data_IF_367956073640
#
_entry.id   IF_367956073640
#
_cell.length_a   1.000
_cell.length_b   1.000
_cell.length_c   1.000
_cell.angle_alpha   90.00
_cell.angle_beta   90.00
_cell.angle_gamma   90.00
#
_symmetry.space_group_name_H-M   'P 1'
#
loop_
_entity.id
_entity.type
_entity.pdbx_description
1 polymer ?
#
# COMPACT_ATOMS: atom_id res chain seq x y z
N UNK A 1 23.63 -9.03 28.67
CA UNK A 1 23.78 -9.67 27.44
C UNK A 1 22.92 -11.07 27.71
N UNK A 2 22.31 -11.38 26.90
CA UNK A 2 21.78 -10.96 25.10
C UNK A 2 21.05 -10.71 25.33
N UNK A 3 20.52 -8.75 24.67
CA UNK A 3 19.16 -8.80 24.03
C UNK A 3 18.96 -9.85 22.56
N UNK A 4 18.36 -10.94 23.33
CA UNK A 4 18.07 -11.36 22.02
C UNK A 4 16.96 -10.51 21.22
N UNK A 5 17.56 -9.89 20.07
CA UNK A 5 16.61 -8.83 19.49
C UNK A 5 15.51 -9.80 18.88
N UNK A 6 14.13 -9.02 18.72
CA UNK A 6 13.04 -9.14 18.69
C UNK A 6 13.37 -9.68 16.85
N UNK A 7 14.17 -9.10 15.96
CA UNK A 7 14.40 -9.37 14.63
C UNK A 7 14.48 -10.90 14.32
N UNK A 8 14.90 -11.92 15.47
CA UNK A 8 15.07 -12.85 15.63
C UNK A 8 13.97 -13.95 15.97
N UNK A 9 12.82 -13.83 15.94
CA UNK A 9 11.84 -14.19 16.48
C UNK A 9 10.83 -14.43 15.43
N UNK A 10 10.50 -13.16 14.30
CA UNK A 10 10.12 -12.66 13.05
C UNK A 10 11.17 -13.17 12.39
N UNK A 11 11.37 -14.26 11.55
CA UNK A 11 12.32 -13.89 10.81
C UNK A 11 11.88 -13.22 9.33
N UNK A 12 13.14 -12.51 8.89
CA UNK A 12 13.03 -11.50 7.87
C UNK A 12 11.82 -11.76 6.77
N UNK A 13 11.62 -12.93 6.35
CA UNK A 13 10.67 -13.13 5.47
C UNK A 13 8.76 -12.75 6.43
N UNK A 14 8.40 -13.49 6.86
CA UNK A 14 7.33 -13.11 7.52
C UNK A 14 6.62 -11.49 8.12
N UNK A 15 7.51 -11.14 8.31
CA UNK A 15 7.48 -9.66 8.71
C UNK A 15 7.30 -8.89 7.26
N UNK A 16 8.22 -9.22 6.64
CA UNK A 16 7.91 -8.96 4.90
C UNK A 16 6.43 -9.08 4.55
N UNK A 17 6.21 -10.61 4.76
CA UNK A 17 4.74 -10.22 4.02
C UNK A 17 3.46 -10.12 4.89
N UNK A 18 4.03 -9.74 6.17
CA UNK A 18 2.66 -9.33 6.84
C UNK A 18 2.66 -7.59 6.50
N UNK A 19 3.33 -6.98 6.74
CA UNK A 19 3.37 -5.74 6.07
C UNK A 19 2.83 -5.53 4.89
N UNK A 20 3.77 -6.61 3.82
CA UNK A 20 3.00 -6.42 2.36
C UNK A 20 1.50 -6.64 2.44
N UNK A 21 1.45 -7.42 3.37
CA UNK A 21 -0.16 -8.23 3.37
C UNK A 21 -1.29 -6.91 4.05
N UNK A 22 -1.23 -5.70 4.66
CA UNK A 22 -1.35 -5.01 5.48
C UNK A 22 -1.79 -3.95 4.73
N UNK A 23 -0.49 -3.17 3.64
CA UNK A 23 -0.52 -2.27 2.98
C UNK A 23 -0.97 -2.94 1.65
N UNK A 24 -1.51 -3.97 1.40
CA UNK A 24 -2.24 -4.79 0.31
C UNK A 24 -3.90 -4.36 0.66
N UNK A 25 -4.19 -4.80 2.35
CA UNK A 25 -5.96 -4.64 2.57
C UNK A 25 -5.88 -3.00 2.30
N UNK A 26 -4.82 -2.37 3.36
CA UNK A 26 -4.85 -0.95 2.79
C UNK A 26 -5.26 0.18 1.83
N UNK A 27 -4.15 -0.83 0.50
CA UNK A 27 -4.77 0.09 -0.44
C UNK A 27 -5.99 -0.81 -1.16
N UNK A 28 -6.60 -1.85 -0.99
CA UNK A 28 -7.33 -2.52 -1.19
C UNK A 28 -8.89 -1.89 -0.89
N UNK A 29 -8.50 -1.41 0.33
CA UNK A 29 -9.82 -0.93 1.04
C UNK A 29 -9.90 0.56 0.95
N UNK A 30 -9.02 1.55 0.35
CA UNK A 30 -8.79 2.34 0.18
C UNK A 30 -9.31 3.52 -1.47
N UNK A 31 -10.43 2.74 -1.18
CA UNK A 31 -10.64 3.76 -2.75
C UNK A 31 -12.13 4.64 -2.32
N UNK A 32 -12.22 5.78 -3.17
CA UNK A 32 -13.12 7.19 -3.33
C UNK A 32 -13.94 6.99 -4.73
N UNK A 33 -15.25 7.34 -4.65
CA UNK A 33 -15.66 7.61 -6.05
C UNK A 33 -14.85 8.87 -6.38
N UNK A 34 -14.77 9.00 -7.33
CA UNK A 34 -13.85 10.66 -7.94
C UNK A 34 -14.60 11.18 -8.72
N UNK A 35 -14.70 12.50 -8.42
CA UNK A 35 -14.82 13.46 -8.49
C UNK A 35 -14.46 14.46 -9.36
N UNK A 36 -14.34 14.76 -10.34
CA UNK A 36 -13.64 15.52 -11.16
C UNK A 36 -13.71 17.26 -11.14
N UNK A 37 -12.97 18.10 -11.02
CA UNK A 37 -12.85 19.12 -11.37
C UNK A 37 -13.52 19.79 -12.63
N UNK A 38 -14.35 21.54 -12.73
CA UNK A 38 -14.91 21.61 -13.55
C UNK A 38 -13.64 21.63 -14.67
N UNK A 39 -12.27 21.54 -14.77
CA UNK A 39 -11.50 21.68 -15.87
C UNK A 39 -10.49 20.62 -15.56
N UNK A 40 -10.07 19.62 -17.03
CA UNK A 40 -9.78 18.26 -17.11
C UNK A 40 -8.77 18.39 -16.46
N UNK A 41 -7.88 17.96 -15.12
CA UNK A 41 -6.08 18.35 -14.68
C UNK A 41 -5.49 17.18 -15.39
N UNK A 42 -3.95 17.12 -14.60
CA UNK A 42 -2.78 16.43 -15.67
C UNK A 42 -3.12 14.54 -15.17
N UNK A 43 -4.22 14.88 -13.96
CA UNK A 43 -4.61 13.64 -13.53
C UNK A 43 -6.20 12.65 -13.33
N UNK A 44 -6.15 12.99 -14.75
CA UNK A 44 -7.65 12.98 -15.35
C UNK A 44 -7.92 11.19 -15.79
N UNK A 45 -6.57 10.76 -16.56
CA UNK A 45 -7.11 9.98 -16.99
C UNK A 45 -5.78 8.82 -16.25
N UNK A 46 -6.55 7.49 -16.51
CA UNK A 46 -5.77 6.51 -15.93
C UNK A 46 -4.64 5.75 -16.69
N UNK A 47 -3.41 5.79 -16.42
CA UNK A 47 -2.35 5.55 -17.71
C UNK A 47 -2.53 4.13 -17.77
N UNK A 48 -3.12 3.27 -16.68
CA UNK A 48 -2.85 1.85 -16.81
C UNK A 48 -3.82 1.18 -17.75
N UNK A 49 -4.90 1.64 -17.80
CA UNK A 49 -6.27 1.50 -19.07
C UNK A 49 -6.25 2.48 -20.41
N UNK A 50 -5.72 3.65 -19.97
CA UNK A 50 -5.52 4.48 -20.72
C UNK A 50 -7.03 5.19 -21.20
N UNK A 51 -8.30 5.13 -20.41
CA UNK A 51 -9.42 5.71 -19.93
C UNK A 51 -9.33 6.91 -18.92
N UNK A 52 -10.14 7.96 -19.55
CA UNK A 52 -10.43 8.80 -18.92
C UNK A 52 -11.11 8.52 -16.94
N UNK A 53 -10.75 8.59 -15.83
CA UNK A 53 -11.31 8.76 -15.07
C UNK A 53 -12.76 9.87 -14.73
N UNK A 54 -13.75 8.74 -14.86
CA UNK A 54 -15.11 9.57 -15.00
C UNK A 54 -15.36 9.64 -13.95
N UNK A 55 -16.81 11.05 -13.55
CA UNK A 55 -17.31 10.61 -12.29
C UNK A 55 -17.98 9.36 -11.60
N UNK A 56 -17.92 9.07 -10.26
CA UNK A 56 -18.55 8.20 -9.96
C UNK A 56 -17.42 6.70 -9.82
N UNK A 57 -16.44 7.01 -10.92
CA UNK A 57 -15.64 6.06 -10.90
C UNK A 57 -14.90 5.60 -9.60
N UNK A 58 -14.96 4.45 -9.21
CA UNK A 58 -13.94 4.09 -8.10
C UNK A 58 -12.28 4.37 -8.25
N UNK A 59 -11.71 5.04 -7.53
CA UNK A 59 -10.13 5.66 -7.62
C UNK A 59 -9.49 5.43 -6.44
N UNK A 60 -8.38 5.25 -6.99
CA UNK A 60 -7.09 5.24 -6.10
C UNK A 60 -6.20 6.33 -5.92
N UNK A 61 -5.53 6.83 -5.32
CA UNK A 61 -4.47 7.82 -5.22
C UNK A 61 -3.45 7.56 -4.14
N UNK A 62 -2.17 7.32 -4.84
CA UNK A 62 -0.95 6.54 -4.26
C UNK A 62 -0.16 7.57 -3.53
N UNK A 63 0.60 7.22 -2.63
CA UNK A 63 1.52 8.49 -1.48
C UNK A 63 1.82 9.52 -2.64
N UNK A 64 2.48 9.15 -4.10
CA UNK A 64 2.87 10.00 -4.74
C UNK A 64 2.39 10.63 -5.94
N UNK A 65 0.71 11.12 -5.35
CA UNK A 65 -0.55 11.76 -5.91
C UNK A 65 -1.16 11.26 -6.95
N UNK A 66 -0.81 10.85 -7.83
CA UNK A 66 -1.32 10.13 -8.89
C UNK A 66 -2.40 8.77 -8.15
N UNK A 67 -2.93 9.40 -9.11
CA UNK A 67 -4.36 8.39 -9.53
C UNK A 67 -4.78 7.05 -10.42
N UNK A 68 -5.33 6.17 -10.04
CA UNK A 68 -5.64 5.17 -11.08
C UNK A 68 -7.33 4.49 -10.57
N UNK A 69 -8.28 4.13 -11.84
CA UNK A 69 -9.12 3.10 -11.11
C UNK A 69 -8.64 2.09 -10.18
N UNK A 70 -9.33 2.08 -9.09
CA UNK A 70 -9.41 0.53 -8.15
C UNK A 70 -8.95 -0.83 -8.80
N UNK A 71 -9.35 -1.03 -9.69
CA UNK A 71 -9.88 -2.37 -10.51
C UNK A 71 -8.13 -2.37 -11.29
N UNK A 72 -7.81 -1.19 -12.09
CA UNK A 72 -6.51 -1.04 -12.83
C UNK A 72 -5.64 -1.23 -11.89
N UNK A 73 -5.45 -0.38 -10.75
CA UNK A 73 -4.53 -0.44 -9.47
C UNK A 73 -4.18 -1.80 -8.90
N UNK A 74 -5.16 -2.45 -8.50
CA UNK A 74 -5.66 -4.19 -7.70
C UNK A 74 -5.17 -4.93 -8.72
N UNK A 75 -5.14 -5.03 -10.27
CA UNK A 75 -4.67 -5.87 -11.39
C UNK A 75 -3.07 -5.69 -11.24
N UNK A 76 -2.49 -4.66 -10.91
CA UNK A 76 -1.18 -4.36 -11.27
C UNK A 76 -0.82 -4.32 -9.78
N UNK A 77 -1.10 -4.73 -8.91
CA UNK A 77 -0.67 -4.95 -7.60
C UNK A 77 -0.65 -6.35 -7.69
N UNK A 78 -1.50 -7.16 -7.96
CA UNK A 78 -1.51 -8.64 -8.02
C UNK A 78 -0.77 -9.30 -8.89
N UNK A 79 0.22 -8.84 -9.59
CA UNK A 79 1.15 -8.81 -10.59
C UNK A 79 2.27 -8.76 -9.76
N UNK A 80 2.42 -8.67 -8.18
CA UNK A 80 3.71 -8.04 -7.77
C UNK A 80 4.54 -6.91 -7.87
N UNK A 81 3.61 -6.23 -8.72
CA UNK A 81 4.36 -4.78 -8.93
C UNK A 81 3.91 -3.87 -8.01
N UNK A 82 4.86 -3.33 -6.86
CA UNK A 82 4.88 -2.66 -5.84
C UNK A 82 5.34 -1.20 -5.76
N UNK A 83 5.09 -0.70 -7.36
CA UNK A 83 5.44 0.97 -7.59
C UNK A 83 4.49 1.17 -8.53
N UNK A 84 4.91 2.36 -8.68
CA UNK A 84 3.58 3.59 -9.07
C UNK A 84 3.47 3.68 -10.54
N UNK A 85 2.67 2.90 -11.60
CA UNK A 85 2.55 2.99 -12.82
C UNK A 85 2.94 4.13 -13.55
N UNK A 86 2.96 5.08 -12.90
CA UNK A 86 3.28 6.68 -13.86
C UNK A 86 4.85 6.57 -13.47
N UNK A 87 5.19 7.18 -12.00
CA UNK A 87 6.67 7.84 -11.63
C UNK A 87 7.42 6.30 -11.14
N UNK A 88 7.06 5.53 -11.25
CA UNK A 88 7.91 4.31 -10.84
C UNK A 88 8.01 4.48 -9.04
N UNK A 89 7.56 5.12 -8.52
CA UNK A 89 7.91 5.21 -6.89
C UNK A 89 7.50 4.46 -6.17
N UNK A 90 8.13 3.85 -5.13
CA UNK A 90 7.72 2.54 -4.30
C UNK A 90 6.29 3.08 -3.83
N UNK A 91 5.37 2.21 -3.70
CA UNK A 91 3.99 2.07 -2.81
C UNK A 91 4.45 2.10 -1.11
N UNK A 92 5.55 1.57 -0.70
CA UNK A 92 6.04 1.04 0.40
C UNK A 92 7.32 2.09 0.49
N UNK A 93 6.81 2.99 1.70
CA UNK A 93 8.60 3.25 1.91
C UNK A 93 9.15 2.59 3.22
N UNK A 94 10.49 2.39 3.53
CA UNK A 94 10.70 2.32 4.66
C UNK A 94 10.54 2.72 5.78
N UNK A 95 9.95 3.79 6.22
CA UNK A 95 9.09 4.02 7.21
C UNK A 95 7.61 3.48 7.56
N UNK A 96 6.91 3.45 6.18
CA UNK A 96 5.87 2.93 6.49
C UNK A 96 6.27 1.31 7.14
N UNK A 97 7.72 0.12 6.63
CA UNK A 97 7.58 -0.89 6.42
C UNK A 97 7.97 -1.34 8.14
N UNK A 98 8.50 -0.04 8.63
CA UNK A 98 9.44 0.10 9.71
C UNK A 98 8.17 0.45 10.87
N UNK A 99 7.30 1.47 10.76
CA UNK A 99 6.19 1.46 11.69
C UNK A 99 5.17 0.47 11.50
N UNK A 100 4.99 -0.54 10.15
CA UNK A 100 4.57 -1.68 10.62
C UNK A 100 5.13 -2.50 11.69
N UNK A 101 6.30 -2.76 11.08
CA UNK A 101 7.30 -3.85 12.01
C UNK A 101 6.82 -3.52 13.49
N UNK A 102 6.95 -2.12 14.31
CA UNK A 102 6.95 -1.85 15.40
C UNK A 102 5.11 -2.32 15.57
N UNK A 103 4.45 -2.31 15.17
CA UNK A 103 2.86 -2.35 15.45
C UNK A 103 2.83 -3.82 15.43
N UNK A 104 3.25 -4.75 14.64
CA UNK A 104 3.20 -6.51 14.64
C UNK A 104 4.44 -7.22 15.67
N UNK A 105 4.94 -6.21 15.80
CA UNK A 105 6.03 -6.45 17.39
C UNK A 105 5.24 -6.05 18.59
N UNK A 106 4.41 -4.75 18.76
CA UNK A 106 3.51 -4.44 19.42
C UNK A 106 2.61 -5.66 20.00
N UNK A 107 1.96 -6.18 19.02
CA UNK A 107 0.94 -7.31 18.81
C UNK A 107 1.14 -8.14 19.45
N UNK A 108 2.30 -8.82 19.06
CA UNK A 108 2.77 -10.15 19.14
C UNK A 108 3.34 -10.01 20.50
N UNK A 109 4.28 -8.89 21.17
CA UNK A 109 4.10 -9.27 22.58
C UNK A 109 3.40 -9.17 23.51
N UNK A 110 1.83 -8.55 23.19
CA UNK A 110 0.81 -7.94 23.74
C UNK A 110 0.00 -9.81 23.59
N UNK A 111 -0.02 -10.33 22.74
CA UNK A 111 -0.60 -12.12 22.66
C UNK A 111 0.22 -13.29 23.34
N UNK A 112 1.94 -12.85 23.24
CA UNK A 112 2.56 -13.51 24.23
C UNK A 112 2.63 -12.76 24.99
N UNK A 113 2.45 -12.34 26.18
CA UNK A 113 3.45 -12.00 27.40
C UNK A 113 4.33 -12.52 27.62
N UNK A 114 5.87 -12.36 27.73
CA UNK A 114 6.82 -13.14 28.20
C UNK A 114 6.71 -14.16 29.24
N UNK A 115 6.13 -15.42 29.40
CA UNK A 115 6.13 -16.57 30.42
C UNK A 115 7.23 -16.03 31.07
#
# INVERSE_FOLDING_TARGET
HEDISLYAVVGSGLTSVIVLCEQLSLNRDRSYPHRPGPEPGPDADCVVCLDRLGEGDHVRRLACRHVFHRGCLDGWLGRLNFSCPLCRAPLVSDESVDQTRRRVAGDLLAWFPAA
#
